data_IF_433153011731
#
_entry.id   IF_433153011731
#
_cell.length_a   1.000
_cell.length_b   1.000
_cell.length_c   1.000
_cell.angle_alpha   90.00
_cell.angle_beta   90.00
_cell.angle_gamma   90.00
#
_symmetry.space_group_name_H-M   'P 1'
#
loop_
_entity.id
_entity.type
_entity.pdbx_description
1 polymer ?
#
# COMPACT_ATOMS: atom_id res chain seq x y z
N UNK A 1 -47.09 37.63 11.96
CA UNK A 1 -45.81 37.79 12.97
C UNK A 1 -44.68 38.30 12.86
N UNK A 2 -44.23 38.54 14.20
CA UNK A 2 -43.32 39.49 14.32
C UNK A 2 -41.82 38.66 13.90
N UNK A 3 -40.90 39.04 12.98
CA UNK A 3 -39.22 38.55 12.38
C UNK A 3 -38.90 38.45 13.76
N UNK A 4 -38.50 37.36 14.39
CA UNK A 4 -37.43 37.41 15.18
C UNK A 4 -36.35 37.49 14.79
N UNK A 5 -35.30 38.39 15.29
CA UNK A 5 -34.14 38.56 15.58
C UNK A 5 -33.25 37.67 16.24
N UNK A 6 -32.37 36.85 15.25
CA UNK A 6 -31.35 35.83 16.03
C UNK A 6 -30.41 36.60 16.56
N UNK A 7 -29.63 36.60 17.45
CA UNK A 7 -28.60 36.54 17.94
C UNK A 7 -27.11 36.04 17.51
N UNK A 8 -26.00 36.54 17.33
CA UNK A 8 -25.17 35.94 16.33
C UNK A 8 -24.16 34.23 17.28
N UNK A 9 -24.60 34.71 18.75
CA UNK A 9 -24.32 33.28 19.60
C UNK A 9 -25.68 32.08 19.35
N UNK A 10 -26.31 32.92 18.93
CA UNK A 10 -27.53 31.90 18.88
C UNK A 10 -27.56 30.97 17.61
N UNK A 11 -27.11 31.72 16.41
CA UNK A 11 -27.12 31.57 14.97
C UNK A 11 -25.75 30.04 15.00
N UNK A 12 -24.60 31.04 16.15
CA UNK A 12 -22.85 30.16 15.74
C UNK A 12 -23.82 28.47 16.72
N UNK A 13 -24.61 28.38 17.82
CA UNK A 13 -25.01 27.34 18.49
C UNK A 13 -25.71 26.28 17.66
N UNK A 14 -26.29 27.04 16.79
CA UNK A 14 -26.96 26.12 15.69
C UNK A 14 -26.56 25.47 14.89
N UNK A 15 -25.45 26.37 14.22
CA UNK A 15 -23.89 25.52 13.22
C UNK A 15 -23.46 24.94 14.42
N UNK A 16 -23.02 24.96 15.45
CA UNK A 16 -22.49 24.02 15.71
C UNK A 16 -23.20 22.69 16.47
N UNK A 17 -24.28 22.36 16.48
CA UNK A 17 -25.37 21.56 16.75
C UNK A 17 -25.80 20.73 15.16
N UNK A 18 -25.35 21.56 14.32
CA UNK A 18 -25.71 20.89 12.77
C UNK A 18 -24.79 20.13 12.19
N UNK A 19 -23.27 20.77 12.90
CA UNK A 19 -21.83 19.75 12.72
C UNK A 19 -21.98 18.24 13.02
N UNK A 20 -23.11 18.35 14.27
CA UNK A 20 -22.84 16.63 14.89
C UNK A 20 -23.72 16.02 13.66
N UNK A 21 -24.95 15.96 13.11
CA UNK A 21 -25.98 15.74 12.78
C UNK A 21 -25.94 15.42 10.99
N UNK A 22 -26.62 13.98 10.59
CA UNK A 22 -26.72 13.09 9.40
C UNK A 22 -26.86 14.53 8.23
N UNK A 23 -26.12 14.30 7.26
CA UNK A 23 -26.55 15.34 5.78
C UNK A 23 -28.16 15.38 5.71
N UNK A 24 -28.17 14.34 5.65
CA UNK A 24 -30.33 14.81 5.29
C UNK A 24 -31.21 15.47 6.01
N UNK A 25 -30.59 15.09 7.83
CA UNK A 25 -31.36 15.78 9.01
C UNK A 25 -30.65 17.29 8.82
N UNK A 26 -29.71 17.79 8.43
CA UNK A 26 -29.01 18.85 8.25
C UNK A 26 -30.07 19.65 7.48
N UNK A 27 -30.32 19.29 6.51
CA UNK A 27 -31.07 20.48 5.21
C UNK A 27 -31.84 20.35 5.93
N UNK A 28 -32.80 19.41 6.34
CA UNK A 28 -34.40 19.54 7.34
C UNK A 28 -34.37 20.37 8.43
N UNK A 29 -33.32 20.39 9.21
CA UNK A 29 -33.10 21.60 10.68
C UNK A 29 -32.98 22.74 9.75
N UNK A 30 -31.77 23.40 8.83
CA UNK A 30 -31.96 24.60 8.54
C UNK A 30 -33.03 24.85 7.63
N UNK A 31 -33.76 24.46 7.47
CA UNK A 31 -34.86 24.72 6.71
C UNK A 31 -36.06 24.93 7.88
N UNK A 32 -36.23 24.46 8.43
CA UNK A 32 -37.06 24.40 9.54
C UNK A 32 -36.79 25.59 10.71
N UNK A 33 -35.22 25.76 10.88
CA UNK A 33 -34.76 27.01 11.75
C UNK A 33 -35.07 28.14 10.65
N UNK A 34 -34.83 28.68 9.62
CA UNK A 34 -35.35 29.57 8.52
C UNK A 34 -36.43 29.76 8.52
N UNK A 35 -37.23 28.70 8.73
CA UNK A 35 -38.55 29.44 8.59
C UNK A 35 -38.95 29.94 9.80
N UNK A 36 -38.70 29.09 11.44
CA UNK A 36 -38.93 29.87 12.81
C UNK A 36 -38.21 31.48 12.56
N UNK A 37 -37.10 31.67 12.21
CA UNK A 37 -36.68 32.95 12.35
C UNK A 37 -37.55 33.78 11.07
N UNK A 38 -37.84 33.38 10.09
CA UNK A 38 -38.77 34.29 9.18
C UNK A 38 -40.11 34.44 9.71
N UNK A 39 -40.57 33.65 10.75
CA UNK A 39 -41.79 33.87 11.89
C UNK A 39 -42.83 33.00 11.12
N UNK A 40 -42.46 31.98 10.11
CA UNK A 40 -43.83 31.23 9.77
C UNK A 40 -43.55 30.24 10.03
N UNK A 41 -42.88 30.18 11.19
CA UNK A 41 -43.49 28.61 12.19
C UNK A 41 -43.05 29.10 13.54
N UNK A 42 -44.12 28.52 14.64
CA UNK A 42 -43.93 29.10 15.78
C UNK A 42 -42.61 28.56 16.74
N UNK A 43 -42.45 27.10 16.42
CA UNK A 43 -41.59 25.80 16.80
C UNK A 43 -40.49 26.18 16.15
N UNK A 44 -39.16 26.01 16.65
CA UNK A 44 -37.56 26.00 16.32
C UNK A 44 -37.52 24.23 15.91
N UNK A 45 -36.48 24.30 15.09
CA UNK A 45 -36.01 23.09 14.26
C UNK A 45 -35.79 21.69 15.47
N UNK A 46 -36.61 20.69 14.93
CA UNK A 46 -36.53 19.51 15.87
C UNK A 46 -35.54 18.75 16.19
N UNK A 47 -34.63 18.50 16.89
CA UNK A 47 -33.45 17.86 16.69
C UNK A 47 -33.57 16.22 17.21
N UNK A 48 -35.00 15.83 17.61
CA UNK A 48 -35.08 15.00 18.86
C UNK A 48 -35.11 13.56 17.45
N UNK A 49 -35.32 13.98 16.44
CA UNK A 49 -35.29 12.74 15.39
C UNK A 49 -33.99 12.85 14.33
N UNK A 50 -33.33 13.46 14.75
CA UNK A 50 -31.98 13.64 14.22
C UNK A 50 -30.80 12.62 14.22
N UNK A 51 -30.28 11.85 13.07
CA UNK A 51 -29.46 10.83 13.61
C UNK A 51 -28.20 11.35 13.61
N UNK A 52 -27.27 10.86 14.49
CA UNK A 52 -25.91 11.37 14.92
C UNK A 52 -24.90 10.89 13.40
N UNK A 53 -24.04 11.39 13.35
CA UNK A 53 -23.00 11.40 12.00
C UNK A 53 -22.07 10.37 12.35
N UNK A 54 -22.27 9.14 11.64
CA UNK A 54 -21.32 8.17 11.73
C UNK A 54 -20.10 8.68 11.38
N UNK A 55 -19.34 9.34 12.52
CA UNK A 55 -17.76 9.89 12.47
C UNK A 55 -17.23 8.23 12.07
N UNK A 56 -16.84 7.99 11.10
CA UNK A 56 -15.62 6.87 10.49
C UNK A 56 -14.30 8.17 10.86
N UNK A 57 -13.51 8.24 11.88
CA UNK A 57 -12.43 8.46 12.38
C UNK A 57 -11.59 8.31 11.12
N UNK A 58 -11.32 9.54 10.42
CA UNK A 58 -10.12 8.98 9.87
C UNK A 58 -8.69 9.01 10.24
N UNK A 59 -8.31 7.90 9.57
CA UNK A 59 -6.72 7.15 10.22
C UNK A 59 -5.53 8.58 9.95
N UNK A 60 -5.08 9.52 10.74
CA UNK A 60 -4.48 10.69 11.17
C UNK A 60 -3.28 10.50 10.44
N UNK A 61 -3.08 8.93 10.03
CA UNK A 61 -2.02 8.54 9.05
C UNK A 61 -1.56 8.72 7.68
N UNK A 62 -2.91 8.87 7.20
CA UNK A 62 -3.14 8.83 5.46
C UNK A 62 -2.77 10.46 5.50
N UNK A 63 -1.65 10.70 4.32
CA UNK A 63 -1.84 12.24 3.83
C UNK A 63 -3.03 12.28 3.10
N UNK A 64 -3.58 13.29 2.75
CA UNK A 64 -4.57 14.05 1.73
C UNK A 64 -3.81 13.83 0.07
N UNK A 65 -3.77 12.63 0.05
CA UNK A 65 -3.88 12.34 -1.54
C UNK A 65 -4.45 12.70 -2.59
N UNK A 66 -5.27 13.44 -3.31
CA UNK A 66 -6.06 13.24 -4.06
C UNK A 66 -6.15 12.03 -4.69
N UNK A 67 -7.62 11.96 -5.09
CA UNK A 67 -7.95 10.53 -5.62
C UNK A 67 -7.35 9.98 -6.91
N UNK A 68 -6.37 10.87 -7.54
CA UNK A 68 -5.74 11.03 -9.00
C UNK A 68 -4.26 10.61 -8.39
N UNK A 69 -3.52 10.82 -7.35
CA UNK A 69 -2.21 11.13 -6.98
C UNK A 69 -2.14 9.55 -6.35
N UNK A 70 -3.30 9.69 -5.75
CA UNK A 70 -3.19 7.79 -4.99
C UNK A 70 -3.72 6.69 -6.08
N UNK A 71 -3.92 6.89 -6.91
CA UNK A 71 -4.87 5.78 -8.57
C UNK A 71 -3.39 6.14 -8.75
N UNK A 72 -2.52 7.00 -8.98
CA UNK A 72 -0.93 6.90 -10.10
C UNK A 72 0.02 6.16 -8.94
N UNK A 73 -0.13 6.76 -8.15
CA UNK A 73 0.86 6.08 -6.82
C UNK A 73 0.58 4.14 -6.55
N UNK A 74 -0.88 3.71 -6.92
CA UNK A 74 -1.28 2.62 -6.19
C UNK A 74 -0.56 1.85 -8.03
N UNK A 75 -0.84 2.64 -9.62
CA UNK A 75 -0.78 1.73 -10.46
C UNK A 75 0.97 1.48 -10.70
N UNK A 76 1.55 2.61 -10.20
CA UNK A 76 3.21 2.57 -10.65
C UNK A 76 3.45 1.51 -8.96
N UNK A 77 3.07 1.20 -8.33
CA UNK A 77 3.61 -0.16 -7.28
C UNK A 77 3.17 -1.10 -7.81
N UNK A 78 1.29 -1.10 -8.40
CA UNK A 78 0.49 -2.44 -8.94
C UNK A 78 1.09 -2.98 -10.06
N UNK A 79 1.84 -3.86 -10.18
CA UNK A 79 2.85 -4.41 -11.10
C UNK A 79 1.65 -5.06 -12.17
N UNK A 80 0.77 -4.38 -12.97
CA UNK A 80 -0.46 -4.95 -14.20
C UNK A 80 0.40 -6.73 -14.83
N UNK A 81 1.63 -6.97 -14.59
CA UNK A 81 1.91 -8.17 -15.26
C UNK A 81 2.57 -9.38 -13.91
N UNK A 82 1.77 -10.06 -14.05
CA UNK A 82 2.41 -11.05 -12.70
C UNK A 82 3.75 -11.71 -12.77
N UNK A 83 4.46 -11.29 -13.62
CA UNK A 83 5.95 -11.33 -13.50
C UNK A 83 6.51 -10.85 -12.72
N UNK A 84 6.17 -9.44 -12.79
CA UNK A 84 6.88 -7.91 -12.15
C UNK A 84 6.65 -8.58 -10.54
N UNK A 85 5.17 -8.77 -10.50
CA UNK A 85 5.40 -8.93 -8.84
C UNK A 85 6.11 -10.15 -8.76
N UNK A 86 6.46 -11.21 -9.17
CA UNK A 86 7.13 -12.86 -9.16
C UNK A 86 8.52 -11.97 -8.55
N UNK A 87 9.30 -11.12 -9.61
CA UNK A 87 10.38 -10.46 -9.30
C UNK A 87 10.74 -10.16 -8.27
N UNK A 88 9.53 -9.22 -8.40
CA UNK A 88 10.06 -8.28 -7.21
C UNK A 88 9.90 -8.65 -5.35
N UNK A 89 9.14 -9.90 -5.44
CA UNK A 89 9.10 -11.04 -4.59
C UNK A 89 10.71 -11.42 -4.19
N UNK A 90 11.19 -11.97 -5.60
CA UNK A 90 12.48 -12.82 -5.45
C UNK A 90 13.49 -11.60 -5.20
N UNK A 91 13.73 -10.44 -5.82
CA UNK A 91 14.16 -9.59 -5.51
C UNK A 91 14.63 -9.00 -3.53
N UNK A 92 12.98 -8.82 -3.25
CA UNK A 92 12.90 -8.98 -1.68
C UNK A 92 13.58 -10.06 -0.88
N UNK A 93 13.48 -11.04 -1.10
CA UNK A 93 13.78 -11.97 -0.69
C UNK A 93 15.25 -12.34 -0.42
N UNK A 94 15.66 -11.86 -1.90
CA UNK A 94 17.74 -12.37 -1.50
C UNK A 94 18.00 -10.94 -1.17
N UNK A 95 17.27 -9.54 -1.10
CA UNK A 95 17.79 -8.83 -0.11
C UNK A 95 17.69 -8.87 1.71
N UNK A 96 16.97 -9.18 1.67
CA UNK A 96 16.73 -9.69 3.05
C UNK A 96 17.89 -10.61 3.12
N UNK A 97 17.80 -11.84 2.79
CA UNK A 97 18.63 -13.10 3.24
C UNK A 97 20.55 -12.15 3.18
N UNK A 98 20.81 -11.04 2.21
CA UNK A 98 21.98 -10.48 1.92
C UNK A 98 22.10 -9.78 3.05
N UNK A 99 21.27 -9.10 3.93
CA UNK A 99 21.39 -8.51 5.16
C UNK A 99 21.57 -9.37 6.12
N UNK A 100 20.94 -10.64 6.25
CA UNK A 100 21.34 -11.24 7.22
C UNK A 100 22.52 -11.80 7.04
N UNK A 101 23.49 -11.95 5.91
CA UNK A 101 24.89 -12.68 6.21
C UNK A 101 25.35 -11.67 5.90
N UNK A 102 25.07 -10.40 5.75
CA UNK A 102 26.05 -8.69 6.02
C UNK A 102 25.60 -8.79 7.09
N UNK A 103 24.82 -8.94 8.04
CA UNK A 103 24.65 -8.73 9.66
C UNK A 103 26.06 -10.27 10.43
N UNK A 104 25.70 -10.79 9.67
CA UNK A 104 26.69 -12.08 10.54
C UNK A 104 28.07 -11.78 10.36
N UNK A 105 28.32 -11.52 9.01
CA UNK A 105 29.98 -11.08 8.63
C UNK A 105 30.37 -10.00 9.62
N UNK A 106 29.46 -8.88 9.56
CA UNK A 106 29.97 -7.69 10.69
C UNK A 106 30.21 -8.04 12.02
N UNK A 107 29.38 -8.93 12.63
CA UNK A 107 29.28 -9.57 14.27
C UNK A 107 30.43 -10.59 14.26
N UNK A 108 31.07 -10.74 13.72
CA UNK A 108 32.01 -11.82 13.40
C UNK A 108 33.66 -10.76 13.50
N UNK A 109 33.45 -9.59 12.84
CA UNK A 109 34.33 -8.62 12.97
C UNK A 109 34.33 -7.82 13.86
N UNK A 110 33.45 -7.62 15.19
CA UNK A 110 33.23 -7.06 16.04
C UNK A 110 33.03 -5.41 15.76
N UNK A 111 31.91 -5.36 14.27
CA UNK A 111 31.98 -3.94 13.81
C UNK A 111 30.41 -3.58 14.45
N UNK A 112 30.56 -2.41 14.35
CA UNK A 112 28.98 -1.81 15.09
C UNK A 112 27.79 -2.52 13.92
N UNK A 113 26.25 -2.81 14.53
CA UNK A 113 25.20 -3.20 13.85
C UNK A 113 24.93 -2.07 13.33
N UNK A 114 25.40 -2.38 12.02
CA UNK A 114 23.75 -1.39 10.98
C UNK A 114 22.67 -1.61 10.85
N UNK A 115 21.65 -0.47 11.08
CA UNK A 115 20.38 -0.76 10.64
C UNK A 115 20.30 -1.10 9.22
N UNK A 116 18.95 -1.97 9.08
CA UNK A 116 18.46 -2.06 7.87
C UNK A 116 18.13 -1.18 6.64
N UNK A 117 17.88 0.00 7.31
CA UNK A 117 17.82 0.96 6.32
C UNK A 117 19.07 1.88 5.89
N UNK A 118 20.15 1.64 6.84
CA UNK A 118 21.11 2.25 6.18
C UNK A 118 21.78 1.20 5.44
N UNK A 119 21.98 -0.11 5.38
CA UNK A 119 22.06 -1.17 4.51
C UNK A 119 21.63 -0.93 3.51
N UNK A 120 19.68 -0.86 3.31
CA UNK A 120 19.35 -0.43 1.54
C UNK A 120 20.05 0.92 1.49
N UNK A 121 20.23 2.06 1.87
CA UNK A 121 20.59 2.84 1.52
C UNK A 121 22.32 2.50 0.78
N UNK A 122 22.70 1.87 1.46
CA UNK A 122 24.46 1.38 1.12
C UNK A 122 24.79 0.56 0.00
N UNK A 123 23.48 -0.11 -0.53
CA UNK A 123 23.35 -1.38 -1.05
C UNK A 123 22.99 -0.26 -2.45
N UNK A 124 21.26 0.57 -2.62
CA UNK A 124 21.16 1.11 -3.65
C UNK A 124 21.92 1.60 -4.38
N UNK A 125 23.08 2.46 -3.53
CA UNK A 125 24.13 3.70 -4.11
C UNK A 125 25.08 2.71 -4.67
N UNK A 126 25.33 1.50 -4.30
CA UNK A 126 26.50 0.30 -5.24
C UNK A 126 25.76 0.12 -6.72
N UNK A 127 24.32 -0.10 -6.05
CA UNK A 127 23.55 -0.46 -7.42
C UNK A 127 23.69 0.32 -8.53
N UNK A 128 23.35 2.01 -7.65
CA UNK A 128 23.52 2.67 -8.90
C UNK A 128 25.04 3.33 -9.37
N UNK A 129 25.97 2.61 -8.90
CA UNK A 129 27.48 2.85 -9.37
C UNK A 129 28.19 1.59 -9.95
N UNK A 130 26.99 0.55 -10.32
CA UNK A 130 27.16 -0.59 -11.36
C UNK A 130 27.51 -0.44 -12.47
N UNK A 131 28.48 -0.19 -13.75
CA UNK A 131 28.59 -0.18 -14.68
C UNK A 131 28.16 -1.60 -15.74
N UNK A 132 28.04 -1.81 -16.72
CA UNK A 132 27.95 -2.84 -17.97
C UNK A 132 29.07 -3.90 -17.86
N UNK A 133 30.40 -3.07 -17.57
CA UNK A 133 31.33 -4.03 -17.37
C UNK A 133 31.43 -4.91 -16.14
N UNK A 134 31.33 -4.43 -14.91
CA UNK A 134 30.86 -5.46 -13.64
C UNK A 134 29.82 -6.68 -14.24
N UNK A 135 28.85 -6.27 -15.00
CA UNK A 135 28.39 -7.53 -15.09
C UNK A 135 28.88 -8.62 -16.19
N UNK A 136 29.33 -7.76 -17.26
CA UNK A 136 29.99 -8.33 -17.93
C UNK A 136 31.00 -9.46 -17.38
N UNK A 137 31.81 -9.14 -16.05
CA UNK A 137 32.67 -9.64 -15.14
C UNK A 137 32.03 -10.87 -14.52
N UNK A 138 30.84 -10.67 -13.99
CA UNK A 138 29.82 -11.33 -13.12
C UNK A 138 29.32 -13.00 -13.90
N UNK A 139 29.33 -12.51 -15.10
CA UNK A 139 28.67 -13.34 -16.09
C UNK A 139 30.18 -14.70 -16.22
N UNK A 140 31.47 -14.60 -16.58
CA UNK A 140 31.96 -15.18 -16.96
C UNK A 140 32.43 -16.02 -15.53
N UNK A 141 32.62 -15.07 -14.64
CA UNK A 141 32.76 -15.99 -12.85
C UNK A 141 31.26 -16.40 -12.82
N UNK A 142 30.45 -16.46 -13.20
CA UNK A 142 29.13 -17.54 -13.05
C UNK A 142 29.44 -18.46 -13.71
N UNK A 143 29.90 -18.65 -14.85
CA UNK A 143 29.99 -20.03 -15.71
C UNK A 143 30.86 -20.91 -15.32
N UNK A 144 31.94 -19.94 -14.72
CA UNK A 144 33.20 -20.77 -13.95
C UNK A 144 33.05 -21.44 -12.59
N UNK A 145 31.72 -20.86 -12.15
CA UNK A 145 31.42 -21.71 -10.98
C UNK A 145 30.48 -22.81 -11.02
N UNK A 146 29.53 -22.53 -11.98
CA UNK A 146 28.40 -23.45 -12.46
C UNK A 146 29.07 -24.43 -13.25
N UNK A 147 30.08 -24.52 -14.00
CA UNK A 147 30.77 -25.46 -14.52
C UNK A 147 31.66 -26.13 -14.03
N UNK A 148 32.02 -25.96 -12.08
CA UNK A 148 32.86 -26.19 -11.12
C UNK A 148 31.88 -27.14 -10.21
N UNK A 149 30.44 -26.69 -10.35
CA UNK A 149 29.57 -27.32 -8.98
C UNK A 149 28.39 -28.46 -9.95
N UNK A 150 28.56 -28.42 -11.01
CA UNK A 150 27.62 -29.00 -11.86
C UNK A 150 28.30 -30.34 -12.57
N UNK A 151 28.15 -31.49 -11.79
CA UNK A 151 28.59 -32.08 -12.13
C UNK A 151 28.13 -32.65 -14.18
N UNK A 152 29.13 -32.68 -15.36
CA UNK A 152 29.02 -32.75 -16.68
C UNK A 152 28.20 -33.97 -16.96
N UNK A 153 27.00 -34.81 -16.01
CA UNK A 153 26.68 -35.91 -16.08
C UNK A 153 25.08 -35.55 -16.36
N UNK A 154 24.44 -34.73 -16.27
CA UNK A 154 23.02 -34.53 -16.17
C UNK A 154 22.25 -34.53 -17.30
N UNK A 155 22.53 -35.88 -17.73
CA UNK A 155 21.91 -35.93 -18.99
C UNK A 155 20.24 -35.85 -18.97
N UNK A 156 19.56 -35.44 -19.83
CA UNK A 156 18.08 -35.53 -19.95
C UNK A 156 17.74 -37.03 -19.70
N UNK A 157 17.21 -37.58 -18.58
CA UNK A 157 16.72 -38.86 -18.35
C UNK A 157 15.15 -39.62 -18.69
N UNK A 158 14.86 -40.26 -19.43
CA UNK A 158 13.41 -40.54 -19.88
C UNK A 158 12.66 -40.65 -18.21
N UNK A 159 11.46 -40.53 -17.29
CA UNK A 159 11.27 -41.10 -16.66
C UNK A 159 10.35 -42.10 -16.93
N UNK A 160 10.75 -42.92 -15.70
CA UNK A 160 9.95 -44.64 -16.46
C UNK A 160 8.49 -44.66 -16.23
N UNK A 161 7.98 -43.89 -15.69
CA UNK A 161 6.62 -43.88 -15.64
C UNK A 161 5.95 -43.57 -17.00
N UNK A 162 6.79 -43.14 -17.99
CA UNK A 162 5.65 -43.28 -19.03
C UNK A 162 5.54 -44.55 -19.83
N UNK A 163 4.60 -45.07 -19.95
CA UNK A 163 4.07 -45.95 -21.23
C UNK A 163 3.66 -45.49 -22.17
N UNK A 164 3.86 -46.37 -23.51
CA UNK A 164 3.22 -45.98 -24.59
C UNK A 164 2.33 -46.81 -24.73
N UNK A 165 0.76 -46.57 -24.55
CA UNK A 165 -0.39 -47.25 -24.68
C UNK A 165 -1.12 -46.63 -25.73
N UNK A 166 -0.88 -47.62 -26.88
CA UNK A 166 -1.87 -47.34 -28.60
C UNK A 166 -1.71 -45.99 -28.93
N UNK A 167 -0.05 -46.32 -28.65
CA UNK A 167 0.33 -45.00 -29.69
C UNK A 167 0.86 -43.78 -28.61
N UNK A 168 -0.14 -43.27 -27.55
CA UNK A 168 0.04 -41.86 -26.93
C UNK A 168 0.91 -42.67 -26.02
N UNK A 169 1.72 -41.67 -25.36
CA UNK A 169 2.86 -41.58 -24.40
C UNK A 169 1.24 -41.59 -22.73
N UNK A 170 1.22 -42.32 -21.99
CA UNK A 170 0.58 -41.92 -20.73
C UNK A 170 1.56 -42.17 -19.64
N UNK A 171 1.65 -41.67 -18.56
CA UNK A 171 1.79 -41.83 -17.29
C UNK A 171 0.65 -42.87 -16.57
N UNK A 172 1.80 -44.34 -16.35
CA UNK A 172 0.83 -45.63 -15.63
C UNK A 172 0.32 -45.29 -14.17
#
# INVERSE_FOLDING_TARGET
>A
MAVRRETCAERQAFQDRIAGVHAEDRHRLMKEHRDFVNGTRVEDANFTSARPQSTSIPDPRRPPMGKDAAYSLQLQTTCKKYYRAVFLGLVDMAVVNAYIVYREARTKRRANSITHAEFLTQLQAQILELTEEDFAQSQADAENVLARTLPAEHAPRENPDYQIVNGHRKRR
#
